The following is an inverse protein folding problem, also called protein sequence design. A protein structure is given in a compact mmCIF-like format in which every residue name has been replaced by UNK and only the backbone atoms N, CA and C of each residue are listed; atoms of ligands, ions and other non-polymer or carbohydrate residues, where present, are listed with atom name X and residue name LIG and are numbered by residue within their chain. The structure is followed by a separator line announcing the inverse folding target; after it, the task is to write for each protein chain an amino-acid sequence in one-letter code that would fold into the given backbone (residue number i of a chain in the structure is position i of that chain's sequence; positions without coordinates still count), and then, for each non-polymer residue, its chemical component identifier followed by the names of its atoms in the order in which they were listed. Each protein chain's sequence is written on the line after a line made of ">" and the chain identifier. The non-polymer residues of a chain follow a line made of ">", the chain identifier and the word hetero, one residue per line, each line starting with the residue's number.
data_IF_115312816555
#
_entry.id   IF_115312816555
#
_cell.length_a   1.000
_cell.length_b   1.000
_cell.length_c   1.000
_cell.angle_alpha   90.00
_cell.angle_beta   90.00
_cell.angle_gamma   90.00
#
_symmetry.space_group_name_H-M   'P 1'
#
loop_
_entity.id
_entity.type
_entity.pdbx_description
1 polymer ?
#
# COMPACT_ATOMS: atom_id res chain seq x y z
N UNK A 1 -36.49 -42.30 25.57
CA UNK A 1 -35.78 -41.50 24.44
C UNK A 1 -34.65 -42.29 24.52
N UNK A 2 -34.68 -42.62 23.21
CA UNK A 2 -33.34 -43.36 22.18
C UNK A 2 -32.12 -42.89 21.95
N UNK A 3 -31.04 -42.69 22.98
CA UNK A 3 -29.48 -42.02 22.39
C UNK A 3 -29.30 -43.33 21.30
N UNK A 4 -29.12 -43.32 20.43
CA UNK A 4 -28.66 -43.98 19.45
C UNK A 4 -27.39 -43.58 19.01
N UNK A 5 -26.38 -43.84 19.43
CA UNK A 5 -24.54 -43.45 19.41
C UNK A 5 -24.87 -44.20 18.25
N UNK A 6 -23.51 -43.11 16.89
CA UNK A 6 -23.90 -43.39 15.56
C UNK A 6 -22.89 -43.84 16.04
N UNK A 7 -22.52 -45.19 15.77
CA UNK A 7 -21.36 -45.86 15.51
C UNK A 7 -20.74 -45.82 14.10
N UNK A 8 -19.81 -44.62 13.94
CA UNK A 8 -19.22 -44.03 12.82
C UNK A 8 -18.24 -45.42 12.59
N UNK A 9 -18.60 -45.81 11.13
CA UNK A 9 -18.04 -47.07 10.71
C UNK A 9 -16.34 -46.45 10.68
N UNK A 10 -15.29 -47.18 10.90
CA UNK A 10 -13.84 -47.49 10.99
C UNK A 10 -13.37 -46.72 9.93
N UNK A 11 -13.95 -47.03 8.48
CA UNK A 11 -13.86 -46.26 7.19
C UNK A 11 -14.13 -44.51 7.35
N UNK A 12 -14.93 -44.26 7.99
CA UNK A 12 -15.28 -42.81 7.99
C UNK A 12 -14.75 -41.95 8.93
N UNK A 13 -13.99 -42.81 9.58
CA UNK A 13 -12.80 -42.19 10.78
C UNK A 13 -11.56 -41.54 10.16
N UNK A 14 -11.07 -42.96 9.64
CA UNK A 14 -10.07 -43.06 8.49
C UNK A 14 -9.95 -41.60 7.54
N UNK A 15 -11.32 -41.55 6.74
CA UNK A 15 -11.27 -40.72 5.90
C UNK A 15 -11.30 -38.88 6.37
N UNK A 16 -12.04 -39.21 7.51
CA UNK A 16 -12.61 -37.95 8.04
C UNK A 16 -11.15 -37.40 8.35
N UNK A 17 -10.01 -38.69 9.10
CA UNK A 17 -8.80 -37.78 9.12
C UNK A 17 -8.09 -37.33 8.03
N UNK A 18 -8.25 -38.01 6.87
CA UNK A 18 -7.26 -37.81 5.93
C UNK A 18 -7.48 -36.56 5.05
N UNK A 19 -9.13 -36.11 5.40
CA UNK A 19 -9.71 -34.77 4.97
C UNK A 19 -8.98 -33.61 5.52
N UNK A 20 -9.15 -34.05 6.85
CA UNK A 20 -8.62 -32.44 7.97
C UNK A 20 -7.02 -32.79 7.64
N UNK A 21 -6.33 -33.53 7.66
CA UNK A 21 -5.40 -33.30 7.35
C UNK A 21 -4.51 -33.04 5.50
N UNK A 22 -5.39 -33.27 4.91
CA UNK A 22 -5.26 -32.49 3.55
C UNK A 22 -5.69 -31.20 3.76
N UNK A 23 -6.81 -30.67 3.88
CA UNK A 23 -7.50 -29.42 4.29
C UNK A 23 -6.02 -28.43 5.58
N UNK A 24 -5.51 -28.81 6.22
CA UNK A 24 -4.25 -28.44 7.13
C UNK A 24 -3.05 -28.08 6.11
N UNK A 25 -3.11 -29.01 5.09
CA UNK A 25 -1.90 -28.70 4.36
C UNK A 25 -2.33 -27.50 3.26
N UNK A 26 -2.83 -27.86 2.91
CA UNK A 26 -3.87 -26.83 1.83
C UNK A 26 -3.74 -25.06 2.71
N UNK A 27 -4.54 -24.94 4.14
CA UNK A 27 -4.39 -23.63 4.67
C UNK A 27 -3.25 -23.11 5.31
N UNK A 28 -1.92 -24.50 5.33
CA UNK A 28 -0.57 -23.76 5.32
C UNK A 28 0.17 -23.27 4.08
N UNK A 29 -0.34 -23.81 3.17
CA UNK A 29 0.23 -23.46 1.97
C UNK A 29 -0.40 -22.26 1.65
N UNK A 30 -1.70 -21.60 1.38
CA UNK A 30 -2.42 -20.87 1.38
C UNK A 30 -1.64 -19.62 2.43
N UNK A 31 -1.59 -19.73 3.76
CA UNK A 31 -1.27 -18.94 4.77
C UNK A 31 0.61 -18.53 4.49
N UNK A 32 1.16 -19.60 3.82
CA UNK A 32 2.40 -19.13 4.31
C UNK A 32 2.91 -18.77 2.61
N UNK A 33 2.33 -19.29 1.91
CA UNK A 33 2.89 -18.97 0.70
C UNK A 33 1.87 -17.43 -0.09
N UNK A 34 1.45 -16.80 0.40
CA UNK A 34 0.84 -15.66 -0.17
C UNK A 34 1.81 -14.64 0.86
N UNK A 35 1.83 -15.05 2.28
CA UNK A 35 2.29 -13.76 3.14
C UNK A 35 3.93 -13.33 2.91
N UNK A 36 4.33 -14.04 2.18
CA UNK A 36 5.56 -13.46 1.77
C UNK A 36 5.67 -12.97 0.20
N UNK A 37 4.54 -13.07 -0.42
CA UNK A 37 4.48 -12.40 -2.00
C UNK A 37 3.49 -11.52 -1.19
N UNK A 38 2.87 -10.88 -0.44
CA UNK A 38 2.47 -9.66 -0.13
C UNK A 38 3.17 -8.80 0.40
N UNK A 39 4.25 -9.54 1.17
CA UNK A 39 5.55 -8.40 1.03
C UNK A 39 6.69 -8.10 0.27
N UNK A 40 6.24 -8.76 -0.87
CA UNK A 40 7.26 -8.33 -2.43
C UNK A 40 6.25 -7.56 -3.13
N UNK A 41 5.21 -7.47 -2.69
CA UNK A 41 4.44 -6.50 -3.47
C UNK A 41 4.16 -5.47 -2.82
N UNK A 42 4.84 -4.97 -1.37
CA UNK A 42 4.61 -3.48 -0.66
C UNK A 42 6.15 -3.12 -1.45
N UNK A 43 7.18 -3.87 -2.06
CA UNK A 43 8.29 -3.00 -2.76
C UNK A 43 8.08 -3.38 -4.55
N UNK A 44 6.95 -2.91 -4.87
CA UNK A 44 6.45 -2.53 -6.65
C UNK A 44 7.99 -1.19 -6.34
N UNK A 45 8.72 -1.50 -7.26
CA UNK A 45 9.46 -0.48 -7.53
C UNK A 45 9.24 0.85 -7.85
N UNK A 46 10.10 1.53 -8.18
CA UNK A 46 9.91 3.34 -7.80
C UNK A 46 8.71 3.82 -8.43
N UNK A 47 7.99 4.96 -8.11
CA UNK A 47 6.73 5.41 -8.58
C UNK A 47 7.18 5.68 -9.88
N UNK A 48 6.30 5.80 -10.89
CA UNK A 48 6.95 6.53 -12.40
C UNK A 48 6.28 7.88 -12.31
N UNK A 49 7.92 8.71 -12.29
CA UNK A 49 7.84 10.12 -12.03
C UNK A 49 6.83 10.86 -13.09
N UNK A 50 6.35 10.35 -14.09
CA UNK A 50 5.36 10.99 -14.84
C UNK A 50 3.74 10.77 -14.32
N UNK A 51 3.82 10.01 -13.61
CA UNK A 51 2.93 9.58 -12.68
C UNK A 51 2.31 10.40 -11.60
N UNK A 52 3.34 10.31 -10.66
CA UNK A 52 3.63 11.28 -10.23
C UNK A 52 3.67 12.36 -9.92
N UNK A 53 3.73 13.17 -11.14
CA UNK A 53 3.71 14.63 -11.33
C UNK A 53 2.66 15.12 -11.86
N UNK A 54 1.77 14.12 -12.37
CA UNK A 54 0.07 13.60 -13.20
C UNK A 54 -0.55 14.11 -11.76
N UNK A 55 -0.37 13.00 -10.92
CA UNK A 55 -1.43 13.15 -9.53
C UNK A 55 -1.30 14.56 -8.54
N UNK A 56 0.12 15.03 -8.47
CA UNK A 56 0.49 15.91 -8.06
C UNK A 56 -0.21 17.54 -8.60
N UNK A 57 -0.02 17.23 -10.07
CA UNK A 57 -0.60 18.25 -10.47
C UNK A 57 -2.30 18.72 -10.18
N UNK A 58 -2.85 17.22 -10.08
CA UNK A 58 -4.07 16.91 -10.14
C UNK A 58 -4.89 17.24 -8.60
N UNK A 59 -3.58 17.02 -8.17
CA UNK A 59 -4.18 17.15 -6.35
C UNK A 59 -3.68 19.04 -6.17
N UNK A 60 -2.81 19.40 -6.71
CA UNK A 60 -2.60 21.02 -6.82
C UNK A 60 -3.89 21.13 -7.40
N UNK A 61 -4.46 21.00 -8.67
CA UNK A 61 -5.47 21.84 -8.65
C UNK A 61 -6.32 21.92 -7.87
N UNK A 62 -6.64 20.67 -7.03
CA UNK A 62 -7.77 20.38 -5.72
C UNK A 62 -7.37 21.73 -4.56
N UNK A 63 -6.08 21.97 -4.53
CA UNK A 63 -6.08 22.35 -3.41
C UNK A 63 -5.74 23.92 -3.60
N UNK A 64 -5.70 24.22 -4.89
CA UNK A 64 -5.82 25.43 -5.12
C UNK A 64 -7.17 26.05 -5.14
N UNK A 65 -8.48 25.23 -5.38
CA UNK A 65 -9.95 25.61 -4.90
C UNK A 65 -10.10 26.05 -3.25
N UNK A 66 -9.13 25.59 -2.43
CA UNK A 66 -9.54 26.12 -1.01
C UNK A 66 -9.52 26.92 -1.36
N UNK A 67 -10.14 27.89 0.21
CA UNK A 67 -10.06 29.13 0.92
C UNK A 67 -9.50 29.22 1.82
N UNK A 68 -9.13 28.34 2.55
CA UNK A 68 -9.06 27.89 3.82
C UNK A 68 -7.11 27.54 3.93
N UNK A 69 -6.44 29.09 4.51
CA UNK A 69 -4.73 28.35 4.24
C UNK A 69 -4.97 27.21 5.51
N UNK A 70 -5.70 26.64 6.07
CA UNK A 70 -5.65 25.37 6.76
C UNK A 70 -6.11 23.89 5.58
N UNK A 71 -6.20 24.38 4.96
CA UNK A 71 -6.77 23.35 4.19
C UNK A 71 -5.96 22.59 2.97
N UNK A 72 -5.48 24.12 2.54
CA UNK A 72 -3.92 24.02 1.79
C UNK A 72 -3.11 23.74 2.06
N UNK A 73 -2.32 23.49 3.72
CA UNK A 73 -1.54 22.74 4.51
C UNK A 73 -1.79 21.05 4.31
N UNK A 74 -3.19 20.89 4.81
CA UNK A 74 -3.70 19.74 4.78
C UNK A 74 -4.40 19.00 3.54
N UNK A 75 -3.90 20.17 2.47
CA UNK A 75 -4.39 19.06 0.71
C UNK A 75 -3.51 17.97 0.42
N UNK A 76 -3.86 17.30 -0.31
CA UNK A 76 -2.76 16.13 -0.57
C UNK A 76 -1.62 16.23 -1.54
N UNK A 77 -1.76 17.80 -2.03
CA UNK A 77 -0.65 18.13 -2.78
C UNK A 77 0.31 18.46 -1.50
N UNK A 78 0.31 19.23 -0.48
CA UNK A 78 1.19 19.02 0.62
C UNK A 78 1.93 17.68 1.50
N UNK A 79 0.74 17.00 1.16
CA UNK A 79 0.79 15.60 2.40
C UNK A 79 1.40 14.07 1.45
N UNK A 80 1.21 14.56 0.24
CA UNK A 80 1.24 12.81 -0.64
C UNK A 80 2.97 13.18 -0.95
N UNK A 81 3.22 12.03 -1.02
CA UNK A 81 4.98 11.38 -1.17
C UNK A 81 4.79 10.57 -1.72
N UNK A 82 6.00 10.68 -2.81
CA UNK A 82 6.27 9.19 -3.57
C UNK A 82 7.58 8.76 -4.07
N UNK A 83 7.57 7.41 -3.79
CA UNK A 83 8.46 6.68 -4.16
C UNK A 83 9.59 6.87 -5.11
N UNK A 84 10.02 7.87 -5.94
CA UNK A 84 10.63 7.88 -7.18
C UNK A 84 12.64 7.83 -7.22
N UNK A 85 12.66 6.74 -7.95
CA UNK A 85 14.08 6.86 -8.61
C UNK A 85 14.87 7.89 -9.31
N UNK A 86 15.26 8.86 -8.37
CA UNK A 86 16.43 9.80 -8.88
C UNK A 86 17.35 9.50 -9.67
N UNK A 87 18.41 8.54 -9.44
CA UNK A 87 19.58 8.01 -9.66
C UNK A 87 19.71 7.35 -10.99
N UNK A 88 18.10 6.39 -11.40
CA UNK A 88 17.47 5.77 -12.62
C UNK A 88 18.39 4.43 -12.60
N UNK A 89 18.86 3.68 -10.84
CA UNK A 89 19.27 2.93 -10.77
C UNK A 89 17.89 1.85 -10.66
N UNK A 90 17.02 1.89 -10.78
CA UNK A 90 15.42 1.27 -10.77
C UNK A 90 15.41 0.75 -9.13
N UNK A 91 15.42 1.53 -8.23
CA UNK A 91 15.32 1.68 -6.97
C UNK A 91 14.70 2.49 -6.28
N UNK A 92 13.96 3.03 -5.72
CA UNK A 92 13.65 4.20 -5.15
C UNK A 92 14.54 4.32 -3.62
N UNK A 93 15.44 5.76 -4.12
CA UNK A 93 16.27 6.08 -2.94
C UNK A 93 15.63 6.57 -1.70
N UNK A 94 14.34 7.76 -2.20
CA UNK A 94 14.03 8.54 -1.08
C UNK A 94 12.57 8.71 -1.32
N UNK A 95 11.31 9.30 -0.62
CA UNK A 95 10.05 9.68 -0.59
C UNK A 95 10.33 11.31 -1.03
N UNK A 96 9.60 11.60 -2.50
CA UNK A 96 9.40 13.01 -2.59
C UNK A 96 8.06 13.46 -2.26
N UNK A 97 7.84 14.64 -1.65
CA UNK A 97 6.38 15.79 -1.73
C UNK A 97 6.25 15.81 -3.44
N UNK A 98 5.26 15.84 -3.48
CA UNK A 98 4.57 17.01 -4.68
C UNK A 98 5.40 18.12 -4.97
N UNK A 99 5.84 19.21 -3.56
CA UNK A 99 6.39 20.42 -3.75
C UNK A 99 7.77 20.16 -3.95
N UNK A 100 8.20 19.20 -3.95
CA UNK A 100 9.83 19.05 -3.98
C UNK A 100 10.08 19.03 -5.45
N UNK A 101 11.86 19.35 -5.64
CA UNK A 101 12.28 19.84 -7.13
C UNK A 101 11.89 18.52 -7.98
N UNK A 102 12.12 17.89 -7.41
CA UNK A 102 12.21 16.31 -8.53
C UNK A 102 10.91 15.82 -8.82
N UNK A 103 9.78 16.15 -8.20
CA UNK A 103 8.79 15.83 -9.16
C UNK A 103 8.13 17.08 -9.46
N UNK A 104 8.55 18.26 -9.37
CA UNK A 104 8.55 19.27 -10.27
C UNK A 104 7.32 20.09 -10.73
N UNK A 105 6.00 19.97 -9.65
CA UNK A 105 5.11 19.98 -9.83
C UNK A 105 4.63 21.30 -8.76
N UNK A 106 4.94 22.62 -9.48
CA UNK A 106 4.87 24.26 -8.77
C UNK A 106 3.44 24.29 -8.60
N UNK A 107 3.11 24.58 -7.52
CA UNK A 107 1.60 25.00 -7.12
C UNK A 107 1.72 26.38 -6.46
N UNK A 108 1.08 27.36 -7.44
CA UNK A 108 0.96 28.47 -7.39
C UNK A 108 -0.21 28.79 -5.68
N UNK A 109 -0.10 29.23 -4.68
CA UNK A 109 -0.77 29.70 -3.58
C UNK A 109 -1.28 28.47 -2.97
N UNK A 110 -0.45 27.05 -3.21
CA UNK A 110 -0.62 26.22 -2.12
C UNK A 110 1.02 26.04 -1.77
N UNK A 111 1.94 26.33 -2.88
CA UNK A 111 3.30 25.46 -2.54
C UNK A 111 3.90 26.42 -1.01
N UNK A 112 3.85 27.57 -1.14
CA UNK A 112 4.09 28.63 0.06
C UNK A 112 3.55 27.88 1.66
N UNK A 113 2.47 27.25 1.42
CA UNK A 113 2.17 26.36 2.76
C UNK A 113 2.17 24.93 2.99
N UNK A 114 3.11 24.53 1.94
CA UNK A 114 3.34 23.10 2.42
C UNK A 114 4.91 23.42 2.89
N UNK A 115 5.14 23.30 4.72
CA UNK A 115 6.11 23.43 5.22
C UNK A 115 7.05 21.98 5.06
N UNK A 116 8.09 21.79 4.78
CA UNK A 116 9.03 20.88 5.29
C UNK A 116 8.73 20.12 6.51
N UNK A 117 8.17 20.03 7.12
CA UNK A 117 7.78 19.07 8.21
C UNK A 117 7.97 17.09 7.57
N UNK A 118 9.01 16.51 7.92
CA UNK A 118 9.33 15.26 8.16
C UNK A 118 9.47 14.75 7.13
N UNK A 119 10.68 14.85 6.56
CA UNK A 119 11.09 13.74 5.12
C UNK A 119 11.35 12.81 6.10
N UNK A 120 10.90 11.96 6.58
CA UNK A 120 11.21 10.65 7.21
C UNK A 120 11.82 9.72 6.11
N UNK A 121 13.39 9.71 6.43
CA UNK A 121 14.40 9.08 5.53
C UNK A 121 14.06 7.44 6.28
N UNK A 122 13.89 6.84 5.26
CA UNK A 122 14.01 5.41 5.67
C UNK A 122 14.55 4.45 6.30
#
# INVERSE_FOLDING_TARGET
>A
MNKKGVELSMNVIIISILVILVLLVLAFFFLGGTSNLFQKIQSIGPDNLETAARDCASKCQLAQTYSSDNLKIKSGYCSTTYNVDSDGDGVSDKKHHCWSDTIGENCPGVKDFCTAEDVEEL
#
